data_IF_686616160286
#
_entry.id   IF_686616160286
#
_cell.length_a   1.000
_cell.length_b   1.000
_cell.length_c   1.000
_cell.angle_alpha   90.00
_cell.angle_beta   90.00
_cell.angle_gamma   90.00
#
_symmetry.space_group_name_H-M   'P 1'
#
loop_
_entity.id
_entity.type
_entity.pdbx_description
1 polymer ?
#
# COMPACT_ATOMS: atom_id res chain seq x y z
N UNK A 1 -22.84 -55.22 39.14
CA UNK A 1 -23.03 -53.63 40.07
C UNK A 1 -21.72 -52.57 39.62
N UNK A 2 -20.53 -52.98 40.02
CA UNK A 2 -19.32 -52.27 40.56
C UNK A 2 -18.55 -52.26 38.77
N UNK A 3 -19.14 -53.17 38.19
CA UNK A 3 -17.99 -53.22 36.81
C UNK A 3 -18.79 -52.09 35.97
N UNK A 4 -19.86 -52.25 35.73
CA UNK A 4 -20.87 -51.13 34.79
C UNK A 4 -20.68 -49.34 35.40
N UNK A 5 -20.79 -49.22 36.57
CA UNK A 5 -20.58 -47.80 37.14
C UNK A 5 -19.31 -47.72 37.01
N UNK A 6 -18.31 -48.27 36.59
CA UNK A 6 -17.17 -48.27 36.66
C UNK A 6 -16.37 -47.77 34.69
N UNK A 7 -17.20 -48.93 34.23
CA UNK A 7 -17.40 -48.13 33.12
C UNK A 7 -18.11 -46.50 32.55
N UNK A 8 -18.82 -46.42 33.24
CA UNK A 8 -20.09 -45.12 32.85
C UNK A 8 -18.95 -44.17 33.47
N UNK A 9 -18.19 -44.15 34.57
CA UNK A 9 -17.29 -42.83 35.06
C UNK A 9 -16.17 -42.57 33.85
N UNK A 10 -15.78 -43.45 33.17
CA UNK A 10 -14.74 -43.78 32.38
C UNK A 10 -15.16 -43.21 31.22
N UNK A 11 -16.32 -43.35 30.71
CA UNK A 11 -16.80 -43.10 29.75
C UNK A 11 -16.88 -41.20 29.49
N UNK A 12 -17.30 -40.92 30.80
CA UNK A 12 -17.55 -39.63 31.22
C UNK A 12 -16.69 -38.98 31.51
N UNK A 13 -15.19 -39.38 31.54
CA UNK A 13 -14.05 -38.65 31.74
C UNK A 13 -13.65 -38.09 30.70
N UNK A 14 -13.53 -39.22 29.87
CA UNK A 14 -13.08 -39.06 28.38
C UNK A 14 -13.60 -38.28 28.12
N UNK A 15 -15.32 -38.36 27.76
CA UNK A 15 -15.81 -37.69 27.23
C UNK A 15 -15.63 -35.83 27.84
N UNK A 16 -15.20 -35.86 28.79
CA UNK A 16 -14.83 -34.14 29.84
C UNK A 16 -13.41 -33.74 29.36
N UNK A 17 -12.79 -34.30 28.92
CA UNK A 17 -11.15 -34.65 28.62
C UNK A 17 -11.20 -33.82 27.14
N UNK A 18 -11.75 -34.70 26.16
CA UNK A 18 -12.20 -34.47 24.60
C UNK A 18 -13.13 -33.27 24.76
N UNK A 19 -13.91 -32.83 25.23
CA UNK A 19 -14.84 -31.66 25.29
C UNK A 19 -13.70 -30.41 25.78
N UNK A 20 -13.15 -30.32 26.85
CA UNK A 20 -12.18 -29.54 26.90
C UNK A 20 -10.85 -29.26 26.22
N UNK A 21 -10.73 -30.33 25.70
CA UNK A 21 -9.60 -30.47 24.56
C UNK A 21 -9.76 -30.07 23.26
N UNK A 22 -11.11 -30.09 22.84
CA UNK A 22 -11.68 -29.70 21.96
C UNK A 22 -12.09 -27.87 22.14
N UNK A 23 -12.01 -27.61 23.23
CA UNK A 23 -13.18 -26.00 23.61
C UNK A 23 -11.70 -25.48 23.77
N UNK A 24 -10.33 -25.66 24.43
CA UNK A 24 -9.20 -25.62 24.38
C UNK A 24 -8.14 -24.71 22.77
N UNK A 25 -8.56 -25.94 22.01
CA UNK A 25 -8.36 -25.77 20.12
C UNK A 25 -9.10 -24.78 19.61
N UNK A 26 -10.29 -25.08 20.02
CA UNK A 26 -11.33 -23.61 19.37
C UNK A 26 -11.04 -22.26 20.13
N UNK A 27 -10.60 -21.92 21.37
CA UNK A 27 -9.78 -20.85 21.98
C UNK A 27 -8.47 -20.54 21.43
N UNK A 28 -7.66 -21.16 21.04
CA UNK A 28 -6.36 -20.98 20.17
C UNK A 28 -6.14 -20.74 18.90
N UNK A 29 -7.30 -21.68 18.34
CA UNK A 29 -7.36 -21.09 16.71
C UNK A 29 -7.99 -19.35 16.98
N UNK A 30 -8.98 -18.97 17.90
CA UNK A 30 -9.63 -17.75 17.79
C UNK A 30 -8.73 -16.93 17.97
N UNK A 31 -7.82 -16.78 19.27
CA UNK A 31 -6.74 -16.07 19.43
C UNK A 31 -5.81 -15.97 18.36
N UNK A 32 -5.38 -16.85 17.56
CA UNK A 32 -4.44 -16.80 16.74
C UNK A 32 -5.30 -16.11 15.27
N UNK A 33 -6.38 -15.98 15.24
CA UNK A 33 -7.38 -15.07 14.09
C UNK A 33 -7.43 -13.89 14.78
N UNK A 34 -7.23 -13.72 15.80
CA UNK A 34 -7.19 -12.37 16.06
C UNK A 34 -6.19 -11.42 16.70
N UNK A 35 -5.16 -12.30 16.62
CA UNK A 35 -3.13 -11.96 16.28
C UNK A 35 -3.11 -11.42 14.69
N UNK A 36 -3.75 -12.21 14.36
CA UNK A 36 -3.51 -12.70 12.59
C UNK A 36 -4.46 -10.95 11.73
N UNK A 37 -5.13 -10.64 12.58
CA UNK A 37 -5.99 -9.86 12.00
C UNK A 37 -5.29 -8.38 12.93
N UNK A 38 -4.98 -8.25 14.08
CA UNK A 38 -4.48 -7.23 14.36
C UNK A 38 -3.00 -6.84 13.96
N UNK A 39 -2.38 -7.95 13.68
CA UNK A 39 -0.57 -7.96 13.24
C UNK A 39 -1.07 -7.21 11.76
N UNK A 40 -2.25 -7.92 10.47
CA UNK A 40 -2.43 -7.13 9.49
C UNK A 40 -2.67 -5.68 9.85
N UNK A 41 -3.31 -4.82 10.70
CA UNK A 41 -3.98 -3.76 10.54
C UNK A 41 -2.49 -2.88 10.81
N UNK A 42 -1.40 -3.37 11.98
CA UNK A 42 -0.29 -2.60 12.24
C UNK A 42 0.52 -2.30 10.48
N UNK A 43 0.92 -3.24 9.89
CA UNK A 43 1.27 -3.10 8.72
C UNK A 43 0.38 -2.46 7.90
N UNK A 44 -1.03 -2.46 7.61
CA UNK A 44 -1.40 -1.12 7.13
C UNK A 44 -1.43 0.47 7.28
N UNK A 45 -1.55 0.72 9.13
CA UNK A 45 -0.89 1.79 9.58
C UNK A 45 0.28 2.21 9.63
N UNK A 46 1.29 1.14 9.32
CA UNK A 46 2.89 1.65 8.73
C UNK A 46 2.65 2.51 7.15
N UNK A 47 1.87 1.83 6.61
CA UNK A 47 1.67 2.31 5.23
C UNK A 47 0.93 3.59 5.07
N UNK A 48 0.10 3.83 6.36
CA UNK A 48 -0.45 4.95 5.97
C UNK A 48 0.24 6.43 5.54
N UNK A 49 -0.08 7.51 4.73
CA UNK A 49 0.55 8.59 3.99
C UNK A 49 0.85 9.63 5.51
N UNK A 50 -0.28 9.40 6.07
CA UNK A 50 -0.46 10.82 7.15
C UNK A 50 0.58 10.72 8.18
N UNK A 51 1.24 9.15 8.39
CA UNK A 51 2.47 8.98 8.89
C UNK A 51 3.59 10.02 8.72
N UNK A 52 3.72 10.40 7.72
CA UNK A 52 4.70 11.60 6.72
C UNK A 52 4.71 12.25 6.29
N UNK A 53 2.94 13.38 6.44
CA UNK A 53 2.33 13.86 6.69
C UNK A 53 3.12 15.51 7.09
N UNK A 54 3.61 15.62 8.29
CA UNK A 54 4.59 16.51 9.11
C UNK A 54 5.41 16.11 8.08
N UNK A 55 6.37 16.00 7.68
CA UNK A 55 7.20 15.88 6.65
C UNK A 55 7.57 16.85 5.22
N UNK A 56 6.16 16.51 4.83
CA UNK A 56 5.41 16.93 3.54
C UNK A 56 6.14 18.35 3.03
N UNK A 57 7.10 18.33 1.93
CA UNK A 57 7.02 19.46 1.42
C UNK A 57 6.08 20.78 1.16
N UNK A 58 6.02 22.12 1.58
CA UNK A 58 5.13 22.65 1.16
C UNK A 58 5.86 24.33 0.75
N UNK A 59 4.72 24.69 0.09
CA UNK A 59 5.33 26.44 -0.32
C UNK A 59 5.48 27.12 1.56
N UNK A 60 4.49 26.91 2.20
CA UNK A 60 4.59 28.03 3.71
C UNK A 60 5.84 27.12 4.77
N UNK A 61 6.03 26.14 4.65
CA UNK A 61 7.46 25.33 5.56
C UNK A 61 8.70 25.38 4.48
N UNK A 62 8.46 26.01 3.12
CA UNK A 62 9.73 25.90 2.58
C UNK A 62 10.64 24.56 2.18
N UNK A 63 10.14 23.48 2.56
CA UNK A 63 11.04 22.11 2.30
C UNK A 63 11.67 22.04 3.66
N UNK A 64 11.51 22.73 4.90
CA UNK A 64 12.25 22.12 6.46
C UNK A 64 12.06 21.50 6.67
N UNK A 65 10.92 20.99 7.13
CA UNK A 65 10.08 19.69 7.62
C UNK A 65 10.68 18.57 6.45
N UNK A 66 10.88 18.64 5.05
CA UNK A 66 11.01 17.50 4.20
C UNK A 66 12.90 17.35 4.89
N UNK A 67 13.77 18.54 5.18
CA UNK A 67 14.96 18.34 5.34
C UNK A 67 15.34 17.45 6.53
N UNK A 68 13.75 17.86 7.77
CA UNK A 68 13.93 17.39 9.15
C UNK A 68 13.68 15.46 8.85
N UNK A 69 13.36 14.62 7.57
CA UNK A 69 12.98 13.63 7.26
C UNK A 69 14.52 13.23 6.80
N UNK A 70 15.20 14.44 5.99
CA UNK A 70 16.49 13.94 5.33
C UNK A 70 17.43 14.06 6.05
N UNK A 71 17.23 14.34 7.42
CA UNK A 71 18.24 14.62 8.72
C UNK A 71 18.27 12.94 9.06
N UNK A 72 17.14 12.43 9.15
CA UNK A 72 16.54 11.17 9.99
C UNK A 72 17.58 9.99 9.20
N UNK A 73 16.72 10.14 8.02
CA UNK A 73 16.99 8.93 6.40
C UNK A 73 18.01 10.11 5.26
N UNK A 74 19.22 9.97 5.36
CA UNK A 74 19.94 10.63 4.06
C UNK A 74 19.17 10.18 2.74
N UNK A 75 18.86 9.13 2.93
CA UNK A 75 18.57 8.16 1.69
C UNK A 75 17.01 9.03 0.91
N UNK A 76 16.25 9.39 1.76
CA UNK A 76 15.11 10.46 1.54
C UNK A 76 15.84 11.47 0.27
N UNK A 77 15.06 10.89 -0.77
CA UNK A 77 16.06 11.86 -2.50
C UNK A 77 14.81 12.87 -2.59
N UNK A 78 13.56 12.47 -2.70
CA UNK A 78 12.24 13.86 -3.39
C UNK A 78 10.96 13.34 -2.61
N UNK A 79 9.81 13.72 -3.14
CA UNK A 79 8.75 13.62 -2.67
C UNK A 79 7.16 13.49 -3.70
N UNK A 80 6.57 11.97 -3.64
CA UNK A 80 6.14 12.09 -4.64
C UNK A 80 4.59 12.08 -4.27
N UNK A 81 3.72 13.16 -5.36
CA UNK A 81 2.53 12.84 -5.36
C UNK A 81 2.10 12.88 -6.37
N UNK A 82 0.35 12.16 -6.43
CA UNK A 82 -0.12 11.73 -8.10
C UNK A 82 -1.79 12.00 -7.23
N UNK A 83 -2.07 13.07 -8.44
CA UNK A 83 -3.42 13.98 -7.79
C UNK A 83 -4.44 13.34 -7.77
N UNK A 84 -4.93 13.40 -6.88
CA UNK A 84 -6.68 12.73 -6.64
C UNK A 84 -6.80 11.06 -6.59
N UNK A 85 -5.26 10.90 -5.85
CA UNK A 85 -5.08 9.33 -5.35
C UNK A 85 -4.43 9.85 -3.78
N UNK A 86 -4.07 8.36 -3.34
CA UNK A 86 -3.78 8.08 -2.10
C UNK A 86 -2.28 8.35 -1.70
N UNK A 87 -1.75 7.92 -3.22
CA UNK A 87 -0.19 8.31 -3.37
C UNK A 87 0.16 9.89 -3.12
N UNK A 88 0.93 9.93 -2.02
CA UNK A 88 1.74 10.76 -1.43
C UNK A 88 2.67 11.15 -0.51
N UNK A 89 3.86 10.47 -0.48
CA UNK A 89 5.02 9.66 0.25
C UNK A 89 6.50 10.37 -0.18
N UNK A 90 6.98 10.29 0.91
CA UNK A 90 8.54 10.73 0.53
C UNK A 90 8.96 9.58 -0.68
N UNK A 91 10.16 9.40 -1.13
CA UNK A 91 10.82 8.74 -2.49
C UNK A 91 12.20 8.66 -1.33
N UNK A 92 12.45 7.46 -1.53
CA UNK A 92 14.10 7.21 -0.94
C UNK A 92 14.69 6.68 -2.26
N UNK A 93 16.09 6.63 -2.54
CA UNK A 93 16.92 5.38 -2.96
C UNK A 93 18.08 4.94 -2.02
N UNK A 94 18.18 3.46 -2.15
CA UNK A 94 19.21 2.73 -1.39
C UNK A 94 20.02 2.15 -2.92
N UNK A 95 21.29 1.41 -2.11
CA UNK A 95 22.03 0.78 -3.05
C UNK A 95 21.50 -0.11 -3.70
N UNK A 96 20.92 -0.42 -3.44
CA UNK A 96 19.84 -1.79 -4.63
C UNK A 96 18.50 -1.25 -4.33
N UNK A 97 17.75 -2.46 -4.89
CA UNK A 97 16.25 -2.30 -4.98
C UNK A 97 15.74 -3.20 -3.93
N UNK A 98 16.55 -3.85 -3.15
CA UNK A 98 15.96 -4.89 -2.06
C UNK A 98 15.55 -4.15 -0.61
N UNK A 99 16.80 -2.79 -0.44
CA UNK A 99 16.79 -2.42 0.79
C UNK A 99 15.13 -1.80 1.48
N UNK A 100 14.31 -1.10 -0.04
CA UNK A 100 13.37 -0.49 0.81
C UNK A 100 12.01 -0.88 0.33
N UNK A 101 12.10 -2.30 -0.08
CA UNK A 101 10.87 -3.51 0.04
C UNK A 101 10.78 -3.35 1.17
N UNK A 102 11.54 -3.33 2.05
CA UNK A 102 11.34 -3.89 3.86
C UNK A 102 11.60 -3.02 4.55
N UNK A 103 11.82 -1.56 4.18
CA UNK A 103 12.20 -0.49 5.33
C UNK A 103 11.38 0.49 4.77
N UNK A 104 11.08 1.46 6.08
CA UNK A 104 9.97 2.58 5.37
C UNK A 104 11.19 4.06 5.87
N UNK A 105 10.24 5.12 4.94
CA UNK A 105 11.12 6.25 4.65
C UNK A 105 11.98 6.69 5.75
N UNK A 106 11.60 6.46 7.35
CA UNK A 106 12.56 6.70 8.35
C UNK A 106 13.86 5.90 8.14
N UNK A 107 14.08 5.11 7.92
CA UNK A 107 15.02 3.92 7.59
C UNK A 107 15.05 2.70 8.54
N UNK A 108 13.46 2.95 8.92
CA UNK A 108 13.32 1.86 10.05
C UNK A 108 12.29 0.39 9.12
N UNK A 109 12.82 -1.11 9.71
CA UNK A 109 11.94 -2.15 9.31
C UNK A 109 10.13 -2.17 9.18
N UNK A 110 10.14 -1.92 8.10
CA UNK A 110 8.61 -2.36 8.14
C UNK A 110 8.03 -2.75 6.26
N UNK A 111 7.28 -4.30 7.04
CA UNK A 111 6.50 -4.88 6.07
C UNK A 111 6.07 -4.43 4.90
N UNK A 112 5.66 -2.51 5.13
CA UNK A 112 5.10 -2.03 4.08
C UNK A 112 6.37 -1.36 3.33
N UNK A 113 7.02 -1.03 3.47
CA UNK A 113 8.43 -0.92 2.54
C UNK A 113 8.26 0.69 2.77
N UNK A 114 9.26 1.46 1.47
CA UNK A 114 8.85 2.89 1.00
C UNK A 114 8.49 2.86 -0.36
N UNK A 115 8.09 3.78 -0.87
CA UNK A 115 8.26 4.46 -2.45
C UNK A 115 9.99 4.10 -2.77
N UNK A 116 10.28 3.70 -3.32
CA UNK A 116 11.67 4.03 -4.24
C UNK A 116 12.48 4.12 -5.34
N UNK A 117 12.94 4.88 -5.90
CA UNK A 117 13.84 5.10 -7.36
C UNK A 117 14.73 3.82 -7.43
N UNK A 118 15.05 3.43 -8.59
CA UNK A 118 15.62 2.28 -8.77
C UNK A 118 17.08 3.02 -8.61
N UNK A 119 18.06 2.05 -7.72
CA UNK A 119 19.69 2.09 -7.31
C UNK A 119 20.60 2.86 -8.54
N UNK A 120 20.00 2.64 -9.89
CA UNK A 120 20.94 2.71 -11.26
C UNK A 120 20.48 3.74 -11.69
N UNK A 121 19.14 4.62 -11.54
CA UNK A 121 19.06 6.36 -11.80
C UNK A 121 19.73 7.32 -10.90
N UNK A 122 20.06 8.15 -11.70
CA UNK A 122 20.38 9.25 -10.52
C UNK A 122 19.26 9.90 -9.87
N UNK A 123 19.61 10.24 -8.74
CA UNK A 123 18.51 10.70 -7.85
C UNK A 123 18.57 11.99 -8.00
N UNK A 124 18.97 12.62 -8.71
CA UNK A 124 18.34 13.96 -9.47
C UNK A 124 17.31 14.48 -10.69
N UNK A 125 17.09 12.99 -10.97
CA UNK A 125 16.05 12.86 -12.05
C UNK A 125 16.58 13.19 -13.53
N UNK A 126 17.56 13.71 -13.72
CA UNK A 126 18.16 13.89 -14.55
C UNK A 126 18.25 12.94 -15.92
N UNK A 127 17.99 11.45 -15.98
CA UNK A 127 18.20 10.64 -16.82
C UNK A 127 16.91 10.52 -17.51
N UNK A 128 17.08 10.23 -18.56
CA UNK A 128 15.48 10.23 -19.68
C UNK A 128 14.16 9.42 -18.74
N UNK A 129 14.48 8.54 -18.28
CA UNK A 129 13.79 7.51 -17.46
C UNK A 129 14.36 7.36 -16.66
N UNK A 130 13.39 7.37 -15.33
CA UNK A 130 13.75 7.09 -13.86
C UNK A 130 12.36 6.09 -13.32
N UNK A 131 12.83 4.90 -13.20
CA UNK A 131 12.11 3.92 -12.20
C UNK A 131 11.77 4.53 -11.33
N UNK A 132 10.32 4.27 -10.58
CA UNK A 132 10.14 4.26 -8.88
C UNK A 132 9.31 3.45 -8.47
N UNK A 133 9.70 2.58 -7.65
CA UNK A 133 8.78 0.92 -7.04
C UNK A 133 7.95 1.18 -5.82
N UNK A 134 7.23 0.66 -5.87
CA UNK A 134 6.18 0.56 -4.18
C UNK A 134 4.98 -0.60 -4.34
N UNK A 135 5.20 -1.11 -3.03
CA UNK A 135 4.27 -2.20 -3.05
C UNK A 135 2.26 -1.95 -3.41
N UNK A 136 2.13 -2.76 -4.09
CA UNK A 136 0.73 -2.78 -4.17
C UNK A 136 -0.23 -3.78 -3.36
N UNK A 137 -0.28 -2.36 -2.11
CA UNK A 137 -1.03 -2.87 -0.62
C UNK A 137 -2.64 -2.81 -0.86
N UNK A 138 -3.58 -3.41 -0.34
CA UNK A 138 -4.82 -3.22 -0.52
C UNK A 138 -5.21 -2.08 0.49
N UNK A 139 -6.56 -1.36 0.84
CA UNK A 139 -6.69 0.00 0.87
C UNK A 139 -6.46 1.27 0.31
N UNK A 140 -6.03 0.99 -0.66
CA UNK A 140 -5.20 2.25 -1.84
C UNK A 140 -3.60 2.57 -1.10
N UNK A 141 -2.99 2.04 -0.42
CA UNK A 141 -2.06 2.38 0.21
C UNK A 141 -0.67 2.41 -0.60
N UNK A 142 0.33 2.51 -0.41
CA UNK A 142 1.52 2.95 -0.92
C UNK A 142 1.15 3.10 -2.90
N UNK A 143 1.43 2.38 -3.45
CA UNK A 143 1.16 1.97 -5.15
C UNK A 143 0.01 1.06 -5.12
N UNK A 144 -0.85 0.78 -4.39
CA UNK A 144 -2.17 0.04 -4.65
C UNK A 144 -3.17 0.54 -5.12
N UNK A 145 -3.02 1.75 -5.32
CA UNK A 145 -3.90 2.98 -6.47
C UNK A 145 -3.62 2.91 -8.05
N UNK A 146 -2.51 2.07 -7.60
CA UNK A 146 -2.15 2.36 -9.53
C UNK A 146 -2.65 1.26 -10.44
N UNK A 147 -3.18 0.55 -9.88
CA UNK A 147 -4.03 -0.84 -10.71
C UNK A 147 -5.53 0.07 -10.93
N UNK A 148 -6.11 1.19 -10.16
CA UNK A 148 -7.14 1.77 -10.75
C UNK A 148 -7.07 2.09 -12.16
N UNK A 149 -5.66 2.46 -12.06
CA UNK A 149 -5.62 3.76 -13.37
C UNK A 149 -5.44 2.21 -14.85
N UNK A 150 -6.32 1.44 -14.58
CA UNK A 150 -6.18 0.12 -15.49
C UNK A 150 -7.68 0.28 -15.73
N UNK A 151 -9.12 1.31 -15.13
CA UNK A 151 -9.98 1.71 -15.96
C UNK A 151 -9.78 3.23 -16.30
N UNK A 152 -10.07 3.16 -17.53
CA UNK A 152 -10.18 4.49 -18.80
C UNK A 152 -10.50 5.64 -17.74
N UNK A 153 -11.74 5.72 -17.25
CA UNK A 153 -12.33 6.77 -16.34
C UNK A 153 -11.12 7.51 -15.20
N UNK A 154 -10.77 5.99 -14.55
CA UNK A 154 -10.12 6.48 -13.49
C UNK A 154 -8.11 7.87 -14.22
N UNK A 155 -7.94 6.92 -15.12
CA UNK A 155 -6.68 7.42 -16.16
C UNK A 155 -7.43 8.57 -16.91
N UNK A 156 -8.26 8.79 -17.06
CA UNK A 156 -8.77 10.37 -17.81
C UNK A 156 -9.08 11.32 -16.51
N UNK A 157 -9.27 10.88 -15.90
CA UNK A 157 -9.63 12.20 -14.51
C UNK A 157 -8.71 12.48 -13.62
N UNK A 158 -7.34 11.51 -13.58
CA UNK A 158 -6.14 12.22 -12.89
C UNK A 158 -4.91 12.24 -13.68
N UNK A 159 -4.64 13.53 -14.22
CA UNK A 159 -3.50 13.01 -14.95
C UNK A 159 -2.64 13.80 -14.68
N UNK A 160 -2.22 14.43 -13.60
CA UNK A 160 -0.95 15.12 -13.57
C UNK A 160 -0.88 14.57 -11.73
N UNK A 161 0.24 14.97 -11.51
CA UNK A 161 0.76 14.60 -10.07
C UNK A 161 2.55 15.83 -10.02
N UNK A 162 3.01 15.43 -8.90
CA UNK A 162 3.95 16.18 -8.22
C UNK A 162 5.51 15.44 -8.29
N UNK A 163 6.73 15.91 -8.39
CA UNK A 163 7.72 15.45 -7.65
C UNK A 163 8.75 16.92 -7.55
N UNK A 164 8.56 16.23 -6.00
CA UNK A 164 9.70 17.49 -5.05
C UNK A 164 10.70 17.02 -4.45
N UNK A 165 12.08 17.68 -5.84
CA UNK A 165 13.44 17.38 -5.40
C UNK A 165 14.16 18.49 -5.56
N UNK A 166 15.17 18.93 -5.04
CA UNK A 166 16.60 19.73 -4.88
C UNK A 166 15.89 21.06 -4.74
N UNK A 167 14.87 20.92 -3.85
CA UNK A 167 14.04 22.14 -3.21
C UNK A 167 12.96 22.55 -3.92
N UNK A 168 12.90 22.31 -5.01
CA UNK A 168 11.80 22.73 -6.08
C UNK A 168 10.76 21.50 -6.49
N UNK A 169 9.59 21.79 -7.12
CA UNK A 169 8.28 21.57 -7.18
C UNK A 169 8.62 21.21 -8.88
N UNK A 170 8.39 19.73 -9.37
CA UNK A 170 8.21 19.65 -10.83
C UNK A 170 6.97 19.20 -11.08
N UNK A 171 5.86 19.24 -11.92
CA UNK A 171 4.81 18.83 -12.18
C UNK A 171 5.08 17.26 -12.87
N UNK A 172 4.19 16.13 -12.99
CA UNK A 172 4.17 15.11 -13.57
C UNK A 172 2.68 15.47 -14.23
N UNK A 173 2.97 15.26 -15.90
CA UNK A 173 1.74 15.01 -17.30
C UNK A 173 1.85 13.36 -17.02
N UNK A 174 0.92 12.92 -16.42
CA UNK A 174 0.46 11.28 -16.75
C UNK A 174 0.17 11.06 -18.30
N UNK A 175 0.88 10.20 -19.34
CA UNK A 175 0.32 10.15 -20.49
C UNK A 175 0.35 8.75 -20.64
N UNK A 176 1.00 7.47 -19.90
CA UNK A 176 0.33 6.06 -20.27
C UNK A 176 0.58 5.16 -19.41
N UNK A 177 -0.57 4.15 -19.36
CA UNK A 177 -0.56 3.58 -18.57
C UNK A 177 -0.61 2.20 -19.30
N UNK A 178 0.88 1.01 -18.77
CA UNK A 178 1.00 0.00 -19.28
C UNK A 178 0.93 -1.04 -18.30
N UNK A 179 0.34 -2.16 -18.70
CA UNK A 179 0.45 -3.23 -18.69
C UNK A 179 1.54 -4.68 -18.81
N UNK A 180 2.70 -5.15 -18.15
CA UNK A 180 3.65 -5.93 -18.57
C UNK A 180 4.20 -6.71 -17.60
N UNK A 181 5.08 -7.49 -17.97
CA UNK A 181 5.77 -8.92 -16.97
C UNK A 181 6.80 -8.32 -16.10
N UNK A 182 7.13 -8.30 -14.93
CA UNK A 182 8.49 -8.09 -14.17
C UNK A 182 9.55 -8.29 -14.96
N UNK A 183 9.82 -9.04 -15.79
CA UNK A 183 11.00 -9.15 -16.46
C UNK A 183 11.35 -8.68 -17.58
N UNK A 184 10.38 -7.88 -18.25
CA UNK A 184 10.27 -7.04 -19.67
C UNK A 184 11.56 -5.86 -19.36
N UNK A 185 13.10 -6.42 -19.82
CA UNK A 185 13.64 -5.39 -20.22
C UNK A 185 13.52 -4.32 -20.93
N UNK A 186 12.46 -4.43 -22.10
CA UNK A 186 12.51 -3.04 -22.85
C UNK A 186 11.67 -2.03 -22.14
N UNK A 187 11.10 -2.41 -21.51
CA UNK A 187 10.39 -1.36 -20.12
C UNK A 187 10.95 -0.90 -19.29
N UNK A 188 11.37 -2.16 -18.10
CA UNK A 188 11.68 -1.74 -17.01
C UNK A 188 13.64 -1.66 -17.01
N UNK A 189 14.16 -1.23 -18.01
CA UNK A 189 15.45 -0.44 -18.28
C UNK A 189 15.84 0.70 -17.59
N UNK A 190 16.22 1.70 -16.29
CA UNK A 190 16.48 2.47 -16.48
C UNK A 190 17.52 2.96 -17.40
N UNK A 191 17.47 4.37 -17.22
CA UNK A 191 18.86 5.45 -17.69
C UNK A 191 18.79 4.88 -19.48
N UNK A 192 18.13 4.71 -20.13
CA UNK A 192 18.45 4.27 -21.45
C UNK A 192 19.18 5.49 -21.98
N UNK A 193 19.91 5.14 -22.82
CA UNK A 193 20.93 5.58 -23.80
C UNK A 193 20.33 6.73 -24.54
N UNK A 194 20.97 7.59 -25.29
CA UNK A 194 20.37 8.57 -25.75
C UNK A 194 19.76 7.70 -27.54
N UNK A 195 20.71 6.84 -28.32
CA UNK A 195 20.27 6.34 -28.88
C UNK A 195 19.48 5.24 -29.13
N UNK A 196 18.91 4.84 -28.01
CA UNK A 196 17.81 4.21 -28.00
C UNK A 196 16.22 4.34 -27.19
N UNK A 197 16.51 5.98 -26.85
CA UNK A 197 15.27 6.68 -26.43
C UNK A 197 14.11 6.84 -27.49
N UNK A 198 14.65 7.12 -28.29
CA UNK A 198 12.68 6.78 -29.88
C UNK A 198 12.35 5.50 -29.69
N UNK A 199 13.16 4.45 -29.48
CA UNK A 199 12.69 2.92 -29.49
C UNK A 199 12.16 2.45 -28.59
N UNK A 200 12.78 2.88 -27.15
CA UNK A 200 12.34 2.46 -25.82
C UNK A 200 11.03 3.58 -26.13
N UNK A 201 10.13 4.79 -26.41
CA UNK A 201 9.11 5.64 -26.80
C UNK A 201 8.15 4.76 -27.26
N UNK A 202 8.73 3.85 -28.68
CA UNK A 202 8.10 3.40 -29.63
C UNK A 202 7.33 2.00 -28.78
N UNK A 203 8.12 1.48 -28.27
CA UNK A 203 7.99 -0.03 -27.38
C UNK A 203 6.69 0.53 -26.16
N UNK A 204 7.07 1.39 -25.31
CA UNK A 204 6.31 2.00 -24.04
C UNK A 204 5.13 2.37 -24.65
N UNK A 205 4.97 3.16 -25.98
CA UNK A 205 3.69 3.53 -25.92
C UNK A 205 3.14 2.63 -27.11
N UNK A 206 3.96 1.32 -27.64
CA UNK A 206 3.15 0.56 -28.22
C UNK A 206 2.35 -0.60 -27.37
N UNK A 207 3.18 -0.93 -25.57
CA UNK A 207 2.38 -1.04 -24.75
C UNK A 207 1.87 -1.14 -23.96
N UNK A 208 1.40 0.17 -24.44
CA UNK A 208 0.18 0.99 -23.33
C UNK A 208 -0.99 0.52 -23.57
N UNK A 209 -1.92 0.16 -22.77
CA UNK A 209 -3.63 0.23 -22.81
C UNK A 209 -4.14 1.02 -22.59
N UNK A 210 -3.78 2.52 -22.07
CA UNK A 210 -4.63 3.91 -22.15
C UNK A 210 -3.53 4.49 -22.33
N UNK A 211 -4.00 5.73 -23.29
CA UNK A 211 -2.53 6.84 -23.46
C UNK A 211 -3.61 8.13 -23.47
N UNK A 212 -2.56 9.08 -23.48
CA UNK A 212 -2.84 10.52 -23.45
C UNK A 212 -1.93 10.97 -25.05
N UNK A 213 -2.26 12.23 -25.75
CA UNK A 213 -1.81 12.91 -26.45
C UNK A 213 -1.48 13.80 -25.78
N UNK A 214 -0.26 13.68 -25.18
CA UNK A 214 0.77 14.17 -24.83
C UNK A 214 2.16 15.03 -26.07
N UNK A 215 2.49 15.51 -26.01
CA UNK A 215 3.71 15.92 -26.62
C UNK A 215 5.00 15.22 -25.74
N UNK A 216 5.58 14.51 -26.14
CA UNK A 216 7.12 13.75 -25.53
C UNK A 216 8.15 12.90 -26.81
N UNK A 217 9.07 13.90 -26.24
CA UNK A 217 10.35 13.73 -26.83
C UNK A 217 11.36 12.98 -26.54
N UNK A 218 12.60 12.55 -26.89
CA UNK A 218 13.90 11.95 -26.61
C UNK A 218 14.58 12.73 -25.61
N UNK A 219 14.59 14.38 -25.39
CA UNK A 219 15.09 15.45 -24.77
C UNK A 219 14.14 15.43 -23.39
N UNK A 220 12.83 14.93 -23.22
CA UNK A 220 11.95 14.97 -22.27
C UNK A 220 12.47 13.86 -20.77
N UNK A 221 12.23 14.39 -19.79
CA UNK A 221 13.04 13.13 -18.75
C UNK A 221 11.16 12.54 -18.36
N UNK A 222 11.01 11.20 -18.32
CA UNK A 222 10.38 10.44 -17.72
C UNK A 222 9.94 9.65 -16.35
N UNK A 223 9.23 9.48 -15.99
CA UNK A 223 9.16 8.67 -14.44
C UNK A 223 8.10 7.68 -15.13
N UNK A 224 8.54 6.25 -14.39
CA UNK A 224 7.58 5.26 -14.40
C UNK A 224 7.28 4.99 -13.05
N UNK A 225 6.49 4.86 -12.36
CA UNK A 225 5.64 4.23 -11.32
C UNK A 225 5.17 3.17 -11.05
N UNK A 226 6.25 2.21 -10.90
CA UNK A 226 5.54 0.31 -11.10
C UNK A 226 5.65 -0.17 -10.02
N UNK A 227 4.20 -0.69 -9.92
CA UNK A 227 3.78 -1.16 -9.25
C UNK A 227 3.44 -2.86 -9.35
N UNK A 228 3.32 -3.81 -8.06
CA UNK A 228 3.10 -4.79 -8.90
C UNK A 228 1.50 -5.35 -9.14
N UNK A 229 1.20 -6.18 -10.18
CA UNK A 229 0.43 -5.91 -10.35
C UNK A 229 -0.88 -7.46 -9.57
N UNK A 230 -2.08 -7.36 -9.30
CA UNK A 230 -2.95 -7.70 -8.66
C UNK A 230 -3.72 -9.09 -8.98
N UNK A 231 -3.49 -9.12 -10.80
CA UNK A 231 -3.75 -9.48 -11.53
C UNK A 231 -3.10 -11.00 -12.03
N UNK A 232 -1.59 -11.25 -11.87
CA UNK A 232 -0.43 -12.03 -11.98
C UNK A 232 0.56 -11.84 -11.41
N UNK A 233 1.00 -13.23 -10.87
CA UNK A 233 2.20 -13.36 -9.81
C UNK A 233 3.72 -12.28 -10.40
N UNK A 234 3.84 -11.97 -11.51
CA UNK A 234 5.14 -11.32 -11.71
C UNK A 234 4.61 -10.06 -12.85
N UNK A 235 2.79 -10.06 -12.95
CA UNK A 235 2.17 -8.71 -13.44
C UNK A 235 2.78 -7.60 -12.86
N UNK A 236 3.12 -5.93 -13.50
CA UNK A 236 3.20 -4.57 -12.95
C UNK A 236 2.40 -3.92 -14.03
N UNK A 237 2.13 -3.09 -13.04
CA UNK A 237 1.04 -1.86 -13.62
C UNK A 237 2.04 -0.94 -13.65
N UNK A 238 2.29 -0.03 -14.63
CA UNK A 238 2.93 1.11 -14.74
C UNK A 238 2.48 2.45 -15.09
N UNK A 239 2.42 3.75 -14.60
CA UNK A 239 1.59 4.72 -14.74
C UNK A 239 2.93 5.68 -14.80
N UNK A 240 3.45 6.00 -16.42
CA UNK A 240 4.02 6.83 -16.90
C UNK A 240 3.64 8.42 -17.00
N UNK A 241 4.63 9.03 -16.27
CA UNK A 241 4.82 10.67 -16.08
C UNK A 241 5.75 11.05 -16.93
N UNK A 242 5.38 12.47 -17.59
CA UNK A 242 6.82 13.72 -18.26
C UNK A 242 7.20 14.26 -17.34
N UNK A 243 7.80 14.56 -16.75
CA UNK A 243 8.24 15.64 -15.58
C UNK A 243 8.63 16.64 -16.26
N UNK A 244 7.83 17.44 -15.72
CA UNK A 244 7.66 19.11 -16.68
C UNK A 244 8.09 20.03 -15.50
N UNK A 245 8.74 21.09 -15.69
CA UNK A 245 9.03 22.54 -14.85
C UNK A 245 7.87 23.44 -14.51
N UNK A 246 6.91 23.06 -15.33
CA UNK A 246 5.81 24.07 -15.47
C UNK A 246 5.05 23.69 -14.12
N UNK A 247 5.19 24.55 -12.92
CA UNK A 247 4.33 24.28 -11.84
C UNK A 247 2.21 23.84 -12.00
N UNK A 248 1.74 23.39 -12.68
CA UNK A 248 0.47 22.72 -12.30
C UNK A 248 -0.35 22.99 -11.24
N UNK A 249 -0.01 23.77 -9.79
CA UNK A 249 -1.31 24.07 -8.41
C UNK A 249 -2.17 24.89 -8.82
N UNK A 250 -2.43 24.80 -9.83
CA UNK A 250 -3.82 25.76 -10.28
C UNK A 250 -4.90 24.51 -10.34
N UNK A 251 -4.36 23.18 -10.80
CA UNK A 251 -5.02 22.59 -10.96
C UNK A 251 -5.23 21.28 -9.63
N UNK A 252 -4.25 21.46 -8.95
CA UNK A 252 -4.30 20.54 -7.67
C UNK A 252 -5.24 21.14 -6.53
N UNK A 253 -5.31 22.44 -6.68
CA UNK A 253 -6.18 22.90 -5.27
C UNK A 253 -7.68 22.48 -5.97
N UNK A 254 -7.91 23.07 -7.31
CA UNK A 254 -9.53 22.22 -7.95
C UNK A 254 -9.84 21.17 -7.43
N UNK A 255 -8.84 20.23 -8.05
CA UNK A 255 -8.89 18.83 -7.95
C UNK A 255 -9.56 18.18 -5.95
N UNK A 256 -8.49 19.27 -5.46
CA UNK A 256 -8.26 18.55 -3.76
C UNK A 256 -9.95 19.12 -3.62
N UNK A 257 -10.58 20.36 -3.80
CA UNK A 257 -11.81 20.55 -3.12
C UNK A 257 -12.78 20.02 -3.91
N UNK A 258 -12.88 19.47 -5.43
CA UNK A 258 -13.80 18.79 -5.83
C UNK A 258 -13.90 17.44 -5.38
N UNK A 259 -13.10 16.96 -4.53
CA UNK A 259 -12.64 15.48 -3.69
C UNK A 259 -13.20 16.07 -2.20
N UNK A 260 -12.79 17.08 -1.31
CA UNK A 260 -13.19 17.39 -0.43
C UNK A 260 -14.73 17.06 0.03
N UNK A 261 -15.61 17.71 -0.95
CA UNK A 261 -17.03 17.50 -0.84
C UNK A 261 -17.72 16.31 -0.79
N UNK A 262 -16.90 15.08 -1.97
CA UNK A 262 -17.46 14.13 -2.29
C UNK A 262 -17.23 12.82 -0.97
N UNK A 263 -16.37 13.34 -0.14
CA UNK A 263 -15.32 12.45 0.64
C UNK A 263 -16.15 12.90 2.39
N UNK A 264 -16.41 13.99 2.40
CA UNK A 264 -17.21 14.36 3.43
C UNK A 264 -18.45 13.57 3.56
N UNK A 265 -19.10 13.52 2.57
CA UNK A 265 -20.37 12.30 3.24
C UNK A 265 -19.92 10.63 3.36
N UNK A 266 -18.70 10.26 3.55
CA UNK A 266 -18.15 9.14 3.44
C UNK A 266 -17.44 8.39 4.30
N UNK A 267 -17.14 9.37 4.89
CA UNK A 267 -16.15 8.94 6.12
C UNK A 267 -16.45 8.86 7.78
N UNK A 268 -17.68 8.45 7.95
CA UNK A 268 -18.13 7.69 9.43
C UNK A 268 -18.20 6.35 9.59
N UNK A 269 -17.38 5.58 8.92
CA UNK A 269 -16.99 4.29 9.02
C UNK A 269 -16.11 3.67 9.54
N UNK A 270 -14.97 4.22 9.47
CA UNK A 270 -13.71 3.86 9.68
C UNK A 270 -13.38 3.81 11.11
N UNK A 271 -13.79 3.80 11.90
CA UNK A 271 -13.54 3.27 13.50
C UNK A 271 -14.37 2.05 14.38
N UNK A 272 -15.20 1.81 13.71
CA UNK A 272 -16.12 1.02 14.86
C UNK A 272 -15.84 -0.59 14.48
N UNK A 273 -15.38 -1.20 13.69
CA UNK A 273 -14.99 -2.66 13.58
C UNK A 273 -14.38 -3.05 14.48
N UNK A 274 -13.05 -2.63 15.29
CA UNK A 274 -12.25 -3.47 16.31
C UNK A 274 -13.40 -3.29 17.86
N UNK A 275 -14.73 -2.71 17.87
CA UNK A 275 -15.13 -2.40 19.43
C UNK A 275 -16.29 -3.58 18.92
N UNK A 276 -16.72 -3.53 17.86
CA UNK A 276 -18.37 -4.26 17.87
C UNK A 276 -17.52 -5.91 17.26
N UNK A 277 -16.60 -6.64 17.09
CA UNK A 277 -15.83 -7.51 16.95
C UNK A 277 -15.44 -7.74 18.24
N UNK A 278 -14.66 -7.29 19.31
CA UNK A 278 -15.20 -7.43 20.76
C UNK A 278 -15.95 -8.13 21.39
N UNK A 279 -17.31 -6.83 20.79
CA UNK A 279 -18.79 -7.01 21.23
C UNK A 279 -18.93 -8.94 21.12
N UNK A 280 -19.12 -9.14 19.59
CA UNK A 280 -19.26 -10.41 19.58
C UNK A 280 -18.55 -11.20 20.27
N UNK A 281 -17.25 -11.09 19.96
CA UNK A 281 -16.23 -12.08 21.06
C UNK A 281 -16.83 -12.46 22.66
N UNK A 282 -17.02 -11.31 23.33
CA UNK A 282 -17.34 -11.18 24.06
C UNK A 282 -18.42 -12.22 24.36
N UNK A 283 -19.46 -11.96 23.87
CA UNK A 283 -21.23 -12.58 23.40
C UNK A 283 -20.77 -14.07 23.50
N UNK A 284 -19.78 -14.43 22.30
CA UNK A 284 -20.00 -15.71 22.22
C UNK A 284 -19.17 -16.44 23.50
N UNK A 285 -17.90 -16.19 23.86
CA UNK A 285 -17.32 -16.33 25.30
C UNK A 285 -18.11 -16.49 26.58
N UNK A 286 -19.62 -15.77 26.75
CA UNK A 286 -20.12 -15.46 27.78
C UNK A 286 -21.33 -16.78 27.20
N UNK A 287 -21.83 -16.92 25.79
CA UNK A 287 -22.75 -17.72 25.25
C UNK A 287 -22.03 -19.81 25.78
N UNK A 288 -20.79 -19.61 25.37
CA UNK A 288 -20.08 -20.54 25.85
C UNK A 288 -20.09 -20.87 27.50
N UNK A 289 -19.65 -20.03 28.18
CA UNK A 289 -19.92 -20.22 29.57
C UNK A 289 -20.88 -20.93 30.02
N UNK A 290 -21.71 -20.23 29.73
CA UNK A 290 -23.38 -20.18 29.88
C UNK A 290 -24.19 -21.74 29.57
N UNK A 291 -23.87 -22.11 28.24
CA UNK A 291 -23.93 -23.45 27.71
C UNK A 291 -22.92 -24.66 28.59
N UNK A 292 -22.18 -24.55 28.70
CA UNK A 292 -20.81 -25.06 29.70
C UNK A 292 -21.26 -25.31 31.07
N UNK A 293 -21.78 -23.65 31.66
CA UNK A 293 -22.73 -24.12 33.58
C UNK A 293 -24.21 -25.00 32.99
N UNK A 294 -24.57 -24.53 31.93
CA UNK A 294 -26.04 -25.31 31.87
C UNK A 294 -25.70 -26.78 31.82
N UNK A 295 -24.94 -27.27 31.27
CA UNK A 295 -24.64 -28.68 30.51
C UNK A 295 -24.07 -29.58 32.24
N UNK A 296 -23.39 -28.44 32.83
CA UNK A 296 -22.35 -28.92 34.45
C UNK A 296 -24.03 -29.22 34.93
N UNK A 297 -25.08 -28.32 35.61
CA UNK A 297 -26.13 -28.38 36.20
C UNK A 297 -26.87 -29.20 35.95
N UNK A 298 -27.17 -29.57 34.56
CA UNK A 298 -27.95 -30.93 34.39
C UNK A 298 -27.45 -31.80 34.44
N UNK A 299 -25.84 -32.18 34.02
CA UNK A 299 -25.60 -33.41 34.39
C UNK A 299 -25.21 -33.26 36.17
N UNK A 300 -25.54 -32.58 36.82
CA UNK A 300 -25.74 -33.20 38.40
C UNK A 300 -26.87 -33.05 39.13
N UNK A 301 -27.94 -33.26 37.98
CA UNK A 301 -29.06 -33.89 38.16
C UNK A 301 -29.72 -34.88 38.14
N UNK A 302 -28.98 -35.52 37.21
CA UNK A 302 -29.24 -36.83 36.65
C UNK A 302 -28.09 -38.00 37.36
#
# INVERSE_FOLDING_TARGET
MNAEMAGRRAIKMVSEVVNFTVLLVVVLLLAYAFYSLWDSQQIYQAAEKSNYAIYKPTVENEGKTFKELQAINPEVIAWLSVYGTNIDYPLTQGQDNMKYVNTNAEGLYSLSGSIFLDYRNNKDFTDFNSIIYGHNMDKKAMFGEIDSFSDRRIFDTHQYGNLYFDGTDHSIEFFAFVHTDAYNSEILTPNVREEERQRYLDNLLAAATHKRAVNISTDDHIVLLVSCSSRSTNGRNILVGKVTDEINRVLSAQTDCIIVDQFSSNNENGSIMPIFLWHILLKLILALIITIRIYTIYHKQN
#
